data_IF_919456719199
#
_entry.id   IF_919456719199
#
_cell.length_a   1.000
_cell.length_b   1.000
_cell.length_c   1.000
_cell.angle_alpha   90.00
_cell.angle_beta   90.00
_cell.angle_gamma   90.00
#
_symmetry.space_group_name_H-M   'P 1'
#
loop_
_entity.id
_entity.type
_entity.pdbx_description
1 polymer ?
#
# COMPACT_ATOMS: atom_id res chain seq x y z
N UNK A 1 -1.65 -13.70 19.54
CA UNK A 1 -2.06 -12.14 19.57
C UNK A 1 -1.05 -12.07 18.57
N UNK A 2 -1.45 -11.13 17.39
CA UNK A 2 -0.31 -10.33 16.75
C UNK A 2 0.89 -9.83 17.21
N UNK A 3 2.22 -9.93 17.18
CA UNK A 3 2.90 -8.93 18.14
C UNK A 3 3.79 -7.93 16.78
N UNK A 4 3.64 -7.23 16.54
CA UNK A 4 4.49 -6.58 15.19
C UNK A 4 5.56 -6.43 15.66
N UNK A 5 6.04 -6.57 16.85
CA UNK A 5 7.65 -6.13 16.98
C UNK A 5 8.20 -7.31 16.47
N UNK A 6 7.85 -8.91 16.72
CA UNK A 6 8.19 -10.09 16.28
C UNK A 6 8.07 -10.11 15.07
N UNK A 7 7.52 -9.91 14.05
CA UNK A 7 7.16 -9.94 13.22
C UNK A 7 8.54 -8.76 11.93
N UNK A 8 8.84 -7.57 12.86
CA UNK A 8 9.49 -6.80 12.61
C UNK A 8 11.02 -7.32 12.44
N UNK A 9 11.28 -8.16 13.54
CA UNK A 9 12.49 -8.76 14.03
C UNK A 9 12.45 -9.87 13.10
N UNK A 10 11.84 -10.43 12.50
CA UNK A 10 11.82 -11.81 11.29
C UNK A 10 12.52 -10.68 10.13
N UNK A 11 11.63 -9.65 9.56
CA UNK A 11 11.89 -8.80 8.55
C UNK A 11 13.44 -8.31 8.70
N UNK A 12 13.94 -8.24 9.82
CA UNK A 12 15.31 -7.72 9.94
C UNK A 12 16.23 -9.06 9.16
N UNK A 13 15.92 -10.09 9.44
CA UNK A 13 16.74 -11.41 8.98
C UNK A 13 16.69 -11.59 7.52
N UNK A 14 15.07 -11.55 6.91
CA UNK A 14 15.32 -11.53 5.64
C UNK A 14 15.19 -10.35 5.01
N UNK A 15 14.83 -9.54 5.28
CA UNK A 15 15.04 -8.66 4.58
C UNK A 15 15.71 -6.79 5.39
N UNK A 16 16.87 -6.95 5.35
CA UNK A 16 17.63 -5.96 6.62
C UNK A 16 17.09 -4.42 6.18
N UNK A 17 17.08 -4.29 4.78
CA UNK A 17 17.09 -2.37 4.65
C UNK A 17 15.33 -2.21 4.91
N UNK A 18 14.66 -3.11 4.83
CA UNK A 18 13.25 -2.46 5.00
C UNK A 18 13.07 -3.18 7.20
N UNK A 19 13.98 -3.46 7.61
CA UNK A 19 13.74 -3.50 9.03
C UNK A 19 14.64 -2.36 9.01
N UNK A 20 15.71 -2.02 8.95
CA UNK A 20 16.22 -0.39 8.93
C UNK A 20 15.08 0.77 8.54
N UNK A 21 14.56 0.93 8.19
CA UNK A 21 13.55 1.35 7.43
C UNK A 21 12.48 1.84 8.32
N UNK A 22 12.18 0.53 8.95
CA UNK A 22 10.88 0.30 10.20
C UNK A 22 11.34 0.91 11.26
N UNK A 23 12.43 1.28 11.69
CA UNK A 23 12.79 1.98 12.91
C UNK A 23 12.77 3.32 12.63
N UNK A 24 12.23 3.68 11.88
CA UNK A 24 12.15 5.29 11.24
C UNK A 24 10.94 5.63 10.88
N UNK A 25 9.84 4.76 11.01
CA UNK A 25 7.86 4.66 11.45
C UNK A 25 7.73 4.11 12.09
N UNK A 26 7.05 5.46 12.62
CA UNK A 26 6.70 5.45 13.71
C UNK A 26 4.61 4.34 13.68
N UNK A 27 5.24 3.25 14.40
CA UNK A 27 3.93 2.53 14.75
C UNK A 27 2.87 2.57 15.34
N UNK A 28 1.60 2.96 15.16
CA UNK A 28 0.84 2.99 16.23
C UNK A 28 -0.52 2.08 15.72
N UNK A 29 -0.79 1.42 17.10
CA UNK A 29 -1.93 0.63 16.79
C UNK A 29 -3.17 1.52 17.19
N UNK A 30 -4.64 0.59 16.17
CA UNK A 30 -5.50 1.38 16.07
C UNK A 30 -6.83 0.31 16.22
N UNK A 31 -8.08 0.33 16.19
CA UNK A 31 -9.13 -0.40 15.61
C UNK A 31 -10.00 0.69 15.12
N UNK A 32 -9.72 2.12 14.44
CA UNK A 32 -10.41 2.92 13.64
C UNK A 32 -10.22 2.53 12.21
N UNK A 33 -9.20 2.04 11.55
CA UNK A 33 -8.90 1.64 10.58
C UNK A 33 -9.48 -0.17 10.67
N UNK A 34 -10.26 -1.01 9.58
CA UNK A 34 -10.09 -2.10 9.48
C UNK A 34 -8.83 -3.01 9.45
N UNK A 35 -7.42 -2.35 8.43
CA UNK A 35 -6.52 -3.30 7.90
C UNK A 35 -5.37 -2.24 8.46
N UNK A 36 -4.17 -1.63 7.80
CA UNK A 36 -3.27 -1.12 7.88
C UNK A 36 -2.95 0.27 6.96
N UNK A 37 -2.17 0.86 7.17
CA UNK A 37 -1.64 1.89 6.35
C UNK A 37 -0.47 2.68 6.88
N UNK A 38 -0.04 3.47 5.78
CA UNK A 38 1.02 4.40 5.95
C UNK A 38 0.48 5.70 5.55
N UNK A 39 1.23 6.65 6.57
CA UNK A 39 0.70 8.51 6.00
C UNK A 39 2.35 9.06 6.58
N UNK A 40 2.21 10.08 6.27
CA UNK A 40 2.91 11.60 6.84
C UNK A 40 2.25 12.28 7.58
N UNK A 41 3.39 12.40 9.01
CA UNK A 41 2.60 13.09 9.84
C UNK A 41 3.09 14.84 9.33
N UNK A 42 2.51 15.81 8.84
CA UNK A 42 2.39 16.80 8.59
C UNK A 42 3.24 17.53 9.54
N UNK A 43 3.10 17.65 10.51
CA UNK A 43 3.63 18.49 11.46
C UNK A 43 5.00 17.68 12.39
N UNK A 44 5.64 16.59 12.11
CA UNK A 44 7.13 16.15 12.37
C UNK A 44 7.61 15.85 10.94
N UNK A 45 6.96 15.78 10.20
CA UNK A 45 7.53 14.87 8.97
C UNK A 45 7.74 13.43 8.91
N UNK A 46 7.37 12.80 9.49
CA UNK A 46 7.85 11.47 9.90
C UNK A 46 6.54 10.45 9.21
N UNK A 47 7.02 9.05 9.10
CA UNK A 47 5.96 8.11 8.78
C UNK A 47 5.56 7.42 9.65
N UNK A 48 4.57 7.42 10.20
CA UNK A 48 3.26 6.15 10.36
C UNK A 48 2.30 5.48 9.84
N UNK A 49 2.65 4.18 10.60
CA UNK A 49 1.99 3.13 10.33
C UNK A 49 0.96 2.92 11.36
N UNK A 50 -0.16 3.06 10.80
CA UNK A 50 -1.34 2.63 11.37
C UNK A 50 -1.64 1.16 11.30
N UNK A 51 -1.77 0.81 12.14
CA UNK A 51 -2.26 -1.06 12.15
C UNK A 51 -3.32 -1.22 12.87
N UNK A 52 -4.39 -2.49 12.37
CA UNK A 52 -5.15 -2.95 13.36
C UNK A 52 -4.59 -4.51 13.77
N UNK A 53 -4.09 -4.71 14.72
CA UNK A 53 -4.08 -6.17 15.31
C UNK A 53 -4.70 -6.72 14.43
N UNK A 54 -5.87 -7.28 14.42
CA UNK A 54 -6.92 -8.08 14.48
C UNK A 54 -6.95 -8.47 12.42
N UNK A 55 -6.68 -7.50 12.37
CA UNK A 55 -6.04 -7.55 10.48
C UNK A 55 -5.60 -8.78 10.36
N UNK A 56 -4.37 -8.79 11.28
CA UNK A 56 -3.40 -9.77 11.33
C UNK A 56 -3.40 -11.04 11.55
N UNK A 57 -4.40 -11.27 12.67
CA UNK A 57 -4.98 -12.51 12.87
C UNK A 57 -5.83 -13.55 12.12
N UNK A 58 -5.29 -14.65 11.93
CA UNK A 58 -5.25 -15.58 11.10
C UNK A 58 -4.70 -15.52 9.72
N UNK A 59 -3.59 -14.69 9.69
CA UNK A 59 -3.13 -14.89 8.80
C UNK A 59 -1.30 -15.68 8.78
N UNK A 60 -0.36 -16.13 7.90
CA UNK A 60 0.22 -16.80 8.28
C UNK A 60 1.53 -16.20 8.21
N UNK A 61 2.52 -16.63 8.36
CA UNK A 61 4.02 -15.57 8.37
C UNK A 61 4.35 -15.13 7.48
N UNK A 62 4.00 -15.61 6.26
CA UNK A 62 4.60 -15.38 5.08
C UNK A 62 3.63 -14.11 4.47
N UNK A 63 2.11 -14.18 4.83
CA UNK A 63 1.04 -12.77 5.00
C UNK A 63 1.31 -11.94 5.09
N UNK A 64 1.88 -11.78 6.34
CA UNK A 64 1.90 -11.01 7.50
C UNK A 64 3.51 -9.89 7.25
N UNK A 65 4.38 -10.92 6.58
CA UNK A 65 5.84 -10.08 6.18
C UNK A 65 5.13 -9.61 4.74
N UNK A 66 4.73 -9.93 4.08
CA UNK A 66 4.07 -9.49 2.16
C UNK A 66 3.29 -7.77 2.84
N UNK A 67 2.08 -7.97 3.87
CA UNK A 67 1.58 -6.78 4.06
C UNK A 67 2.20 -5.63 4.75
N UNK A 68 3.75 -6.15 5.44
CA UNK A 68 4.42 -5.08 6.16
C UNK A 68 5.33 -4.63 5.18
N UNK A 69 5.68 -5.44 3.98
CA UNK A 69 6.32 -4.80 2.54
C UNK A 69 5.55 -4.16 1.80
N UNK A 70 4.25 -4.33 1.92
CA UNK A 70 3.36 -3.43 1.18
C UNK A 70 3.34 -2.22 1.81
N UNK A 71 2.92 -1.99 2.72
CA UNK A 71 3.11 -0.63 3.38
C UNK A 71 4.70 -0.11 3.61
N UNK A 72 5.36 -0.82 3.57
CA UNK A 72 6.92 -0.02 3.78
C UNK A 72 7.18 0.57 2.37
N UNK A 73 6.85 -0.18 1.31
CA UNK A 73 7.17 -0.08 -0.54
C UNK A 73 6.18 1.46 -0.70
N UNK A 74 5.09 2.14 0.16
CA UNK A 74 4.76 2.97 -0.45
C UNK A 74 5.74 4.09 0.39
N UNK A 75 6.37 3.63 1.69
CA UNK A 75 7.47 5.20 2.13
C UNK A 75 8.33 5.19 0.80
N UNK A 76 8.89 4.09 0.29
CA UNK A 76 10.43 3.93 -0.35
C UNK A 76 9.79 4.56 -1.56
N UNK A 77 8.69 4.33 -2.23
CA UNK A 77 8.73 4.57 -3.36
C UNK A 77 7.55 6.53 -3.75
N UNK A 78 7.58 6.80 -2.43
CA UNK A 78 6.96 8.16 -1.90
C UNK A 78 5.69 8.72 -2.53
N UNK A 79 4.70 6.79 -2.35
CA UNK A 79 3.71 7.00 -2.96
C UNK A 79 2.52 8.34 -2.22
N UNK A 80 2.58 7.83 -0.91
CA UNK A 80 2.06 8.85 -0.22
C UNK A 80 2.64 10.65 0.11
N UNK A 81 3.70 10.81 -0.53
CA UNK A 81 4.53 11.81 -0.40
C UNK A 81 4.17 12.80 -1.89
N UNK A 82 6.02 12.49 -1.91
CA UNK A 82 6.68 13.14 -4.00
C UNK A 82 5.50 12.89 -4.39
N UNK A 83 5.31 11.53 -4.85
CA UNK A 83 4.24 11.65 -6.19
C UNK A 83 3.04 11.28 -6.61
N UNK A 84 2.60 11.83 -5.16
CA UNK A 84 0.91 11.88 -4.97
C UNK A 84 0.66 13.03 -6.71
N UNK A 85 -0.52 12.98 -6.87
CA UNK A 85 -1.15 13.80 -8.25
C UNK A 85 -1.44 15.17 -7.86
N UNK A 86 -1.65 15.50 -8.45
CA UNK A 86 -1.85 17.00 -8.58
C UNK A 86 -3.36 17.46 -9.03
N UNK A 87 -4.19 18.35 -7.97
CA UNK A 87 -5.18 18.46 -8.67
C UNK A 87 -5.81 19.60 -9.38
N UNK A 88 -6.65 20.19 -9.67
CA UNK A 88 -6.98 21.06 -10.43
C UNK A 88 -6.66 22.40 -9.81
N UNK A 89 -6.29 22.36 -8.33
CA UNK A 89 -5.81 23.93 -7.76
C UNK A 89 -4.26 23.65 -8.01
N UNK A 90 -3.67 22.81 -8.38
CA UNK A 90 -2.30 22.59 -8.12
C UNK A 90 -1.54 21.78 -6.96
N UNK A 91 -2.37 21.45 -6.07
CA UNK A 91 -2.11 20.59 -4.81
C UNK A 91 -1.79 19.54 -4.70
N UNK A 92 -0.72 18.46 -3.99
CA UNK A 92 -0.70 17.56 -4.27
C UNK A 92 -1.99 16.99 -2.94
N UNK A 93 -2.39 15.73 -3.71
CA UNK A 93 -3.88 15.05 -3.45
C UNK A 93 -3.52 13.64 -2.96
N UNK A 94 -3.89 12.92 -2.28
CA UNK A 94 -4.00 11.14 -2.33
C UNK A 94 -5.46 11.30 -2.65
N UNK A 95 -5.82 10.30 -4.01
CA UNK A 95 -7.10 9.88 -4.59
C UNK A 95 -7.25 8.44 -4.31
N UNK A 96 -8.43 8.11 -4.56
CA UNK A 96 -8.42 6.36 -4.27
C UNK A 96 -8.14 5.50 -5.58
N UNK A 97 -7.84 6.37 -6.57
CA UNK A 97 -7.43 5.57 -7.73
C UNK A 97 -5.84 5.65 -7.57
N UNK A 98 -5.72 7.17 -7.19
CA UNK A 98 -4.12 6.64 -6.87
C UNK A 98 -3.73 5.45 -6.09
N UNK A 99 -4.49 5.73 -5.14
CA UNK A 99 -4.29 4.63 -4.11
C UNK A 99 -4.15 3.44 -4.82
N UNK A 100 -5.49 2.92 -5.20
CA UNK A 100 -5.24 1.50 -6.31
C UNK A 100 -3.94 1.69 -6.71
N UNK A 101 -3.86 2.19 -7.68
CA UNK A 101 -2.50 2.70 -8.68
C UNK A 101 -0.94 2.04 -8.23
N UNK A 102 -1.08 2.36 -6.91
CA UNK A 102 -0.37 2.37 -6.38
C UNK A 102 -0.05 0.88 -5.81
N UNK A 103 -1.19 0.22 -4.62
CA UNK A 103 -1.35 -0.86 -4.83
C UNK A 103 -1.38 -1.70 -6.17
N UNK A 104 -1.68 -1.85 -7.42
CA UNK A 104 -1.29 -2.36 -8.67
C UNK A 104 0.25 -2.62 -8.38
N UNK A 105 0.93 -1.33 -8.05
CA UNK A 105 2.17 -1.50 -8.40
C UNK A 105 3.05 -2.40 -7.52
N UNK A 106 2.74 -2.23 -6.21
CA UNK A 106 3.23 -3.17 -5.41
C UNK A 106 2.77 -4.40 -5.23
N UNK A 107 1.98 -4.29 -5.14
CA UNK A 107 1.63 -5.77 -5.21
C UNK A 107 2.04 -7.05 -6.39
N UNK A 108 2.04 -6.73 -7.42
CA UNK A 108 2.41 -6.89 -8.56
C UNK A 108 4.30 -8.35 -8.41
N UNK A 109 4.89 -7.21 -7.08
CA UNK A 109 5.95 -7.91 -6.63
C UNK A 109 5.88 -8.86 -5.42
N UNK A 110 4.50 -9.07 -4.54
CA UNK A 110 4.52 -9.47 -3.80
C UNK A 110 3.59 -11.06 -3.74
N UNK A 111 3.91 -12.07 -3.23
CA UNK A 111 3.17 -13.57 -4.01
C UNK A 111 2.68 -13.79 -2.76
N UNK A 112 2.39 -13.71 -1.15
CA UNK A 112 1.81 -13.67 -0.41
C UNK A 112 1.22 -12.98 0.52
N UNK A 113 0.18 -12.22 -0.25
CA UNK A 113 -0.44 -11.12 0.11
C UNK A 113 -2.01 -11.86 0.27
N UNK A 114 -2.77 -11.65 1.35
CA UNK A 114 -4.06 -12.30 1.71
C UNK A 114 -4.83 -12.20 0.44
N UNK A 115 -6.23 -13.10 0.26
CA UNK A 115 -6.65 -12.82 -0.58
C UNK A 115 -7.61 -11.41 -0.53
N UNK A 116 -8.29 -11.01 -1.50
CA UNK A 116 -9.18 -9.94 -1.82
C UNK A 116 -8.13 -8.66 -2.06
N UNK A 117 -6.50 -8.85 -1.75
CA UNK A 117 -5.81 -7.54 -2.20
C UNK A 117 -6.02 -7.01 -4.00
N UNK A 118 -5.55 -5.59 -4.01
CA UNK A 118 -5.64 -5.45 -5.51
C UNK A 118 -4.63 -6.20 -6.10
N UNK A 119 -4.51 -6.32 -7.19
CA UNK A 119 -3.41 -7.39 -7.66
C UNK A 119 -3.53 -6.93 -9.27
N UNK A 120 -2.60 -6.90 -10.22
CA UNK A 120 -3.24 -6.99 -11.68
C UNK A 120 -3.10 -8.74 -12.19
N UNK A 121 -3.92 -8.77 -12.39
CA UNK A 121 -4.56 -9.87 -13.50
C UNK A 121 -5.55 -10.83 -12.39
N UNK A 122 -5.95 -10.07 -11.96
CA UNK A 122 -7.22 -10.10 -10.71
C UNK A 122 -7.86 -9.59 -11.09
N UNK A 123 -9.45 -9.83 -10.91
CA UNK A 123 -11.08 -9.10 -10.72
C UNK A 123 -10.97 -8.12 -11.72
N UNK A 124 -11.32 -6.59 -11.50
CA UNK A 124 -11.57 -5.50 -12.20
C UNK A 124 -9.92 -5.83 -13.18
N UNK A 125 -8.74 -6.34 -12.67
CA UNK A 125 -7.84 -5.49 -13.29
C UNK A 125 -7.18 -6.62 -14.09
N UNK A 126 -7.69 -7.90 -14.78
CA UNK A 126 -7.29 -9.03 -15.50
C UNK A 126 -6.62 -8.65 -16.24
N UNK A 127 -7.04 -7.44 -17.05
CA UNK A 127 -5.92 -7.44 -18.17
C UNK A 127 -4.71 -6.67 -17.61
N UNK A 128 -4.88 -6.18 -16.84
CA UNK A 128 -3.66 -5.01 -16.33
C UNK A 128 -1.92 -5.69 -16.46
N UNK A 129 -0.99 -5.91 -17.01
CA UNK A 129 -0.03 -6.27 -16.99
C UNK A 129 0.86 -6.54 -15.45
N UNK A 130 1.81 -7.26 -15.11
CA UNK A 130 2.55 -7.12 -13.97
C UNK A 130 3.80 -6.00 -14.34
N UNK A 131 4.28 -6.09 -12.95
CA UNK A 131 5.52 -5.15 -12.78
C UNK A 131 5.34 -3.80 -13.82
N UNK A 132 4.51 -2.40 -13.80
CA UNK A 132 4.46 -1.30 -14.07
C UNK A 132 4.64 -0.09 -13.14
N UNK A 133 4.89 0.55 -13.21
CA UNK A 133 4.91 1.90 -12.67
C UNK A 133 3.74 2.36 -12.15
N UNK A 134 3.60 2.97 -10.47
CA UNK A 134 2.20 3.52 -10.01
C UNK A 134 1.51 4.78 -10.90
N UNK A 135 2.14 5.38 -11.91
CA UNK A 135 2.26 6.21 -12.91
C UNK A 135 1.18 5.51 -13.99
N UNK A 136 1.80 4.30 -14.32
CA UNK A 136 1.53 3.81 -15.61
C UNK A 136 0.01 3.17 -15.30
N UNK A 137 -0.07 2.60 -14.01
CA UNK A 137 -1.41 1.86 -13.73
C UNK A 137 -2.71 3.21 -13.65
N UNK A 138 -2.00 4.26 -13.14
CA UNK A 138 -3.09 5.57 -12.68
C UNK A 138 -3.73 5.78 -14.34
N UNK A 139 -2.41 6.06 -15.55
CA UNK A 139 -2.62 6.27 -16.24
C UNK A 139 -3.83 5.29 -17.01
N UNK A 140 -4.00 3.90 -17.14
CA UNK A 140 -4.23 2.90 -17.18
C UNK A 140 -5.99 3.30 -16.47
N UNK A 141 -6.15 3.24 -15.36
CA UNK A 141 -7.28 3.43 -14.53
C UNK A 141 -8.13 4.42 -15.18
N UNK A 142 -7.48 6.06 -15.27
CA UNK A 142 -8.15 6.75 -15.76
C UNK A 142 -8.79 6.73 -16.77
N UNK A 143 -8.15 5.73 -18.37
CA UNK A 143 -8.56 5.76 -19.21
C UNK A 143 -10.17 4.44 -19.14
N UNK A 144 -9.36 4.07 -18.38
CA UNK A 144 -10.49 2.56 -18.06
C UNK A 144 -11.97 3.48 -17.33
N UNK A 145 -11.54 4.35 -16.28
CA UNK A 145 -12.95 4.87 -16.08
C UNK A 145 -13.26 5.86 -16.97
N UNK A 146 -12.82 6.41 -18.23
CA UNK A 146 -13.24 7.20 -19.30
C UNK A 146 -13.93 6.34 -20.08
N UNK A 147 -13.61 4.94 -20.47
CA UNK A 147 -14.17 4.05 -21.22
C UNK A 147 -15.33 3.44 -20.59
N UNK A 148 -15.01 3.13 -19.51
CA UNK A 148 -16.51 3.00 -18.54
C UNK A 148 -16.58 3.17 -17.05
N UNK A 149 -17.97 4.51 -17.52
CA UNK A 149 -18.09 5.05 -16.42
C UNK A 149 -18.36 4.30 -14.89
N UNK A 150 -18.94 3.21 -15.14
CA UNK A 150 -19.18 2.20 -14.28
C UNK A 150 -18.01 1.91 -13.69
N UNK A 151 -17.26 1.75 -13.88
CA UNK A 151 -15.45 1.48 -13.37
C UNK A 151 -15.38 2.67 -12.47
N UNK A 152 -15.50 3.79 -13.27
CA UNK A 152 -14.82 4.93 -12.21
C UNK A 152 -15.87 4.70 -11.17
N UNK A 153 -16.89 4.75 -11.50
CA UNK A 153 -17.83 5.31 -9.98
C UNK A 153 -17.77 4.15 -8.81
N UNK A 154 -16.83 3.11 -9.12
CA UNK A 154 -16.80 2.13 -8.31
C UNK A 154 -15.53 2.56 -7.64
N UNK A 155 -14.53 3.21 -7.55
CA UNK A 155 -13.38 4.05 -7.17
C UNK A 155 -13.55 4.84 -6.15
#
# INVERSE_FOLDING_TARGET
MFDLNTHVARLLMDEPFFAILSRQIEKRKTSSIPTAGVRINKETAQFELHYNPEFFEGMTDYQKKDVLLHEFYHCVFEHVTGRLPVNDKGEKEMTMMWNIATDLAINSHLSHLPDGCVKPGVGPYEEYPNEQSAEWYYARLQQDAKDNPEFGEAM
#
